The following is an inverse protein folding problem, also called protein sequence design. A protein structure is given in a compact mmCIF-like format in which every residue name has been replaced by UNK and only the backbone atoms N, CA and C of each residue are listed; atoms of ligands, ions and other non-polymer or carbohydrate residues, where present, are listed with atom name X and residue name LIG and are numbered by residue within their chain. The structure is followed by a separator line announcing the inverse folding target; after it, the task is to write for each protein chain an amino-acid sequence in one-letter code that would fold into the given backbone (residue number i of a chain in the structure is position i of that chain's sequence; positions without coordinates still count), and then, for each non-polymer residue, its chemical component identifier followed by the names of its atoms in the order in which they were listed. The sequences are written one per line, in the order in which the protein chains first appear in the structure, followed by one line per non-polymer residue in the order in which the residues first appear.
data_IF_574770162917
#
_entry.id   IF_574770162917
#
_cell.length_a   1.000
_cell.length_b   1.000
_cell.length_c   1.000
_cell.angle_alpha   90.00
_cell.angle_beta   90.00
_cell.angle_gamma   90.00
#
_symmetry.space_group_name_H-M   'P 1'
#
loop_
_entity.id
_entity.type
_entity.pdbx_description
1 polymer ?
#
# COMPACT_ATOMS: atom_id res chain seq x y z
N UNK A 1 -3.25 -15.54 15.18
CA UNK A 1 -2.74 -15.94 13.70
C UNK A 1 -2.64 -14.91 12.43
N UNK A 2 -1.63 -14.57 12.37
CA UNK A 2 -1.26 -13.53 10.86
C UNK A 2 -1.51 -14.29 9.91
N UNK A 3 -2.32 -14.45 9.09
CA UNK A 3 -2.85 -14.50 7.34
C UNK A 3 -1.89 -13.82 6.61
N UNK A 4 -0.97 -14.31 6.58
CA UNK A 4 -0.05 -13.99 5.01
C UNK A 4 -0.21 -14.49 4.06
N UNK A 5 -0.73 -13.85 2.94
CA UNK A 5 -0.84 -13.81 1.74
C UNK A 5 0.29 -14.38 0.85
N UNK A 6 0.54 -15.22 0.62
CA UNK A 6 2.43 -15.51 0.11
C UNK A 6 2.11 -15.55 -1.26
N UNK A 7 3.38 -15.09 -1.60
CA UNK A 7 2.90 -15.19 -3.34
C UNK A 7 3.70 -16.35 -3.77
N UNK A 8 3.40 -17.50 -3.08
CA UNK A 8 3.96 -18.81 -3.58
C UNK A 8 3.39 -19.17 -5.07
N UNK A 9 3.35 -17.63 -5.96
CA UNK A 9 1.85 -17.92 -7.36
C UNK A 9 3.18 -17.96 -8.17
N UNK A 10 4.28 -18.01 -8.07
CA UNK A 10 5.30 -17.92 -9.60
C UNK A 10 4.89 -18.97 -10.61
N UNK A 11 4.74 -19.75 -10.08
CA UNK A 11 4.50 -21.28 -11.66
C UNK A 11 2.88 -20.86 -11.78
N UNK A 12 1.87 -20.47 -11.69
CA UNK A 12 0.46 -20.03 -12.05
C UNK A 12 0.29 -18.98 -12.94
N UNK A 13 1.63 -18.25 -12.81
CA UNK A 13 1.76 -17.23 -13.59
C UNK A 13 2.26 -17.20 -15.15
N UNK A 14 3.00 -18.13 -15.35
CA UNK A 14 3.47 -18.36 -16.25
C UNK A 14 2.39 -19.12 -17.72
N UNK A 15 1.79 -19.75 -16.59
CA UNK A 15 0.37 -20.33 -17.44
C UNK A 15 -0.56 -19.11 -17.95
N UNK A 16 -0.76 -17.94 -16.96
CA UNK A 16 -1.69 -16.86 -17.21
C UNK A 16 -1.22 -16.18 -18.33
N UNK A 17 0.21 -15.46 -18.55
CA UNK A 17 0.48 -14.70 -19.42
C UNK A 17 0.46 -15.10 -20.72
N UNK A 18 0.54 -15.68 -20.82
CA UNK A 18 0.17 -16.85 -22.67
C UNK A 18 -1.58 -16.25 -22.88
N UNK A 19 -2.28 -15.88 -21.93
CA UNK A 19 -3.71 -15.90 -22.15
C UNK A 19 -4.23 -14.51 -22.69
N UNK A 20 -3.54 -13.83 -21.69
CA UNK A 20 -3.54 -12.25 -22.15
C UNK A 20 -3.29 -11.48 -23.31
N UNK A 21 -2.80 -12.37 -24.03
CA UNK A 21 -2.38 -11.39 -25.29
C UNK A 21 -3.41 -10.89 -26.63
N UNK A 22 -5.09 -11.93 -25.86
CA UNK A 22 -6.14 -11.80 -26.78
C UNK A 22 -7.67 -10.96 -27.35
N UNK A 23 -7.09 -10.13 -26.26
CA UNK A 23 -8.05 -9.11 -26.41
C UNK A 23 -7.86 -7.61 -26.37
N UNK A 24 -7.75 -7.11 -27.89
CA UNK A 24 -8.26 -5.76 -28.00
C UNK A 24 -9.04 -5.26 -28.01
N UNK A 25 -9.55 -4.15 -26.70
CA UNK A 25 -10.46 -3.31 -26.35
C UNK A 25 -10.08 -1.64 -26.46
N UNK A 26 -10.33 -1.10 -26.72
CA UNK A 26 -10.45 0.84 -27.14
C UNK A 26 -10.61 1.60 -25.44
N UNK A 27 -9.35 1.91 -25.75
CA UNK A 27 -9.06 2.51 -24.29
C UNK A 27 -9.63 4.12 -23.78
N UNK A 28 -10.45 4.75 -25.23
CA UNK A 28 -10.77 5.69 -25.21
C UNK A 28 -11.62 6.14 -23.94
N UNK A 29 -12.32 5.09 -23.80
CA UNK A 29 -14.03 5.44 -23.10
C UNK A 29 -13.63 4.89 -22.05
N UNK A 30 -12.92 4.00 -21.73
CA UNK A 30 -12.53 4.06 -20.14
C UNK A 30 -11.37 5.62 -19.28
N UNK A 31 -11.11 5.97 -19.96
CA UNK A 31 -10.23 6.92 -19.34
C UNK A 31 -11.14 7.77 -18.54
N UNK A 32 -12.58 7.95 -19.52
CA UNK A 32 -13.43 9.01 -18.41
C UNK A 32 -14.29 8.90 -17.51
N UNK A 33 -14.30 7.38 -17.27
CA UNK A 33 -15.10 7.08 -16.02
C UNK A 33 -14.39 6.75 -15.07
N UNK A 34 -12.61 6.24 -15.23
CA UNK A 34 -11.96 6.61 -14.39
C UNK A 34 -11.27 7.96 -14.08
N UNK A 35 -11.50 8.44 -14.84
CA UNK A 35 -11.55 10.20 -13.66
C UNK A 35 -12.39 10.75 -12.99
N UNK A 36 -13.46 10.02 -12.78
CA UNK A 36 -14.74 10.28 -11.88
C UNK A 36 -14.45 9.63 -10.77
N UNK A 37 -13.66 8.86 -10.14
CA UNK A 37 -13.28 7.44 -9.23
C UNK A 37 -12.09 8.05 -9.02
N UNK A 38 -10.93 8.45 -9.54
CA UNK A 38 -9.74 8.88 -8.47
C UNK A 38 -9.73 10.12 -8.10
N UNK A 39 -9.32 10.06 -6.87
CA UNK A 39 -9.56 11.34 -6.22
C UNK A 39 -8.46 12.56 -6.79
N UNK A 40 -9.10 13.30 -6.92
CA UNK A 40 -8.69 14.45 -7.06
C UNK A 40 -7.96 14.99 -5.72
N UNK A 41 -6.66 14.91 -5.68
CA UNK A 41 -6.07 15.16 -4.39
C UNK A 41 -6.24 16.71 -4.20
N UNK A 42 -6.72 17.51 -5.17
CA UNK A 42 -6.52 18.96 -4.91
C UNK A 42 -8.03 19.32 -4.38
N UNK A 43 -9.17 18.05 -4.43
CA UNK A 43 -9.93 17.93 -3.54
C UNK A 43 -10.13 17.41 -1.70
N UNK A 44 -9.10 16.83 -1.47
CA UNK A 44 -8.40 16.30 -0.41
C UNK A 44 -8.07 17.57 0.48
N UNK A 45 -8.46 17.84 1.74
CA UNK A 45 -8.39 18.71 2.76
C UNK A 45 -6.39 18.71 2.88
N UNK A 46 -5.48 19.67 2.65
CA UNK A 46 -4.12 20.04 2.93
C UNK A 46 -3.59 18.76 4.72
N UNK A 47 -4.16 18.81 5.07
CA UNK A 47 -4.30 17.83 6.55
C UNK A 47 -4.32 16.30 6.27
N UNK A 48 -5.09 16.00 5.37
CA UNK A 48 -4.90 14.44 4.72
C UNK A 48 -3.78 14.19 4.30
N UNK A 49 -3.93 14.59 2.84
CA UNK A 49 -3.09 14.51 2.19
C UNK A 49 -1.44 14.54 2.69
N UNK A 50 -1.19 15.25 3.98
CA UNK A 50 -0.07 15.42 4.54
C UNK A 50 0.16 14.17 5.70
N UNK A 51 -1.34 13.85 6.42
CA UNK A 51 -1.09 12.21 6.52
C UNK A 51 -0.76 11.26 5.99
N UNK A 52 -1.48 11.43 5.30
CA UNK A 52 -1.09 10.04 4.02
C UNK A 52 -0.34 9.86 3.23
N UNK A 53 1.19 11.20 3.29
CA UNK A 53 2.41 10.90 3.02
C UNK A 53 3.45 10.42 4.00
N UNK A 54 2.65 10.88 5.50
CA UNK A 54 4.37 10.69 6.50
C UNK A 54 3.84 9.25 6.48
N UNK A 55 5.66 9.14 6.74
CA UNK A 55 6.19 8.05 7.45
C UNK A 55 6.41 7.83 8.80
N UNK A 56 6.26 7.35 9.44
CA UNK A 56 6.09 7.17 10.82
C UNK A 56 7.75 6.58 11.13
N UNK A 57 8.27 6.03 10.61
CA UNK A 57 9.70 5.56 11.04
C UNK A 57 10.63 6.45 10.74
N UNK A 58 10.68 7.49 9.50
CA UNK A 58 11.59 8.37 9.31
C UNK A 58 11.55 9.97 10.12
N UNK A 59 9.71 9.82 10.69
CA UNK A 59 9.25 10.89 10.84
C UNK A 59 9.37 12.30 9.51
N UNK A 60 9.76 11.55 8.27
CA UNK A 60 9.18 12.90 7.05
C UNK A 60 8.34 11.98 6.62
N UNK A 61 8.05 12.59 5.07
CA UNK A 61 7.41 11.89 4.17
C UNK A 61 7.88 10.89 3.63
N UNK A 62 7.07 10.09 2.72
CA UNK A 62 7.20 8.68 2.32
C UNK A 62 7.83 9.39 1.20
N UNK A 63 9.16 8.54 0.59
CA UNK A 63 10.02 8.88 -1.08
C UNK A 63 10.04 8.35 -2.32
N UNK A 64 10.27 8.91 -2.86
CA UNK A 64 10.04 8.60 -4.50
C UNK A 64 10.06 6.56 -4.82
N UNK A 65 11.68 6.33 -4.15
CA UNK A 65 11.79 4.99 -4.19
C UNK A 65 12.05 4.20 -6.07
N UNK A 66 11.83 5.42 -6.79
CA UNK A 66 12.20 5.41 -8.03
C UNK A 66 12.60 5.98 -9.11
N UNK A 67 13.20 5.92 -9.95
CA UNK A 67 14.00 6.91 -10.93
C UNK A 67 12.93 7.62 -11.91
N UNK A 68 11.57 6.71 -12.06
CA UNK A 68 10.90 7.15 -13.17
C UNK A 68 10.25 8.60 -13.11
N UNK A 69 10.53 9.41 -12.07
CA UNK A 69 10.50 10.90 -12.12
C UNK A 69 11.48 11.72 -12.36
N UNK A 70 12.83 11.19 -12.46
CA UNK A 70 13.73 12.35 -12.18
C UNK A 70 14.13 13.04 -13.17
N UNK A 71 13.39 12.97 -15.05
CA UNK A 71 12.68 13.77 -15.55
C UNK A 71 12.48 15.03 -15.54
N UNK A 72 11.75 15.09 -14.27
CA UNK A 72 10.74 16.31 -13.93
C UNK A 72 11.64 17.37 -12.62
N UNK A 73 13.13 16.95 -12.42
CA UNK A 73 13.50 17.64 -11.58
C UNK A 73 14.08 17.30 -10.31
N UNK A 74 15.33 18.03 -10.13
CA UNK A 74 16.13 17.40 -8.55
C UNK A 74 14.68 16.67 -7.44
N UNK A 75 13.84 17.12 -7.09
CA UNK A 75 13.21 17.31 -6.02
C UNK A 75 12.37 16.00 -6.38
N UNK A 76 12.56 15.27 -7.71
CA UNK A 76 11.35 14.11 -8.22
C UNK A 76 13.10 12.93 -8.12
N UNK A 77 13.72 13.24 -7.61
CA UNK A 77 15.21 12.06 -7.14
C UNK A 77 14.99 10.72 -6.62
N UNK A 78 15.34 9.63 -6.96
CA UNK A 78 14.95 8.70 -5.88
C UNK A 78 14.69 8.78 -4.60
N UNK A 79 15.91 9.34 -3.78
CA UNK A 79 15.78 9.74 -2.09
C UNK A 79 15.05 10.92 -1.87
N UNK A 80 14.20 11.60 -2.81
CA UNK A 80 14.18 12.91 -2.36
C UNK A 80 12.26 12.38 -1.58
N UNK A 81 11.78 13.45 -0.50
CA UNK A 81 10.45 12.85 -0.59
C UNK A 81 9.03 13.10 -1.07
N UNK A 82 8.15 12.84 -1.13
CA UNK A 82 7.28 13.32 -1.62
C UNK A 82 6.24 14.52 -1.71
N UNK A 83 6.30 15.06 -2.00
CA UNK A 83 6.14 16.83 -1.43
C UNK A 83 4.57 16.74 -1.81
N UNK A 84 3.52 17.58 -1.06
CA UNK A 84 2.02 18.07 -1.53
C UNK A 84 1.89 18.70 -2.67
N UNK A 85 3.10 19.67 -3.42
CA UNK A 85 2.88 20.47 -4.13
C UNK A 85 4.06 20.12 -5.33
N UNK A 86 4.43 18.61 -5.39
CA UNK A 86 4.85 18.17 -6.41
C UNK A 86 3.80 16.56 -7.17
N UNK A 87 2.65 16.80 -6.29
CA UNK A 87 1.68 15.76 -6.91
C UNK A 87 0.54 16.02 -6.57
N UNK A 88 0.69 17.90 -6.60
CA UNK A 88 -1.06 18.70 -6.80
C UNK A 88 -1.13 19.63 -7.50
N UNK A 89 -2.21 20.00 -7.76
CA UNK A 89 -2.26 21.39 -8.96
C UNK A 89 -2.31 21.07 -10.25
N UNK A 90 -2.03 21.41 -11.12
CA UNK A 90 -1.64 21.21 -12.70
C UNK A 90 -0.44 19.63 -12.90
N UNK A 91 0.19 19.30 -11.47
CA UNK A 91 1.21 18.09 -11.36
C UNK A 91 -0.32 17.07 -10.82
N UNK A 92 -1.13 17.26 -10.54
CA UNK A 92 -2.02 16.32 -9.78
C UNK A 92 -2.37 14.95 -10.49
N UNK A 93 -1.79 14.39 -11.84
CA UNK A 93 -1.59 13.06 -12.30
C UNK A 93 -0.21 12.81 -13.04
N UNK A 94 1.08 13.75 -11.68
CA UNK A 94 2.12 12.93 -11.66
C UNK A 94 2.59 11.70 -11.11
N UNK A 95 1.54 11.11 -9.87
CA UNK A 95 1.62 9.91 -9.80
C UNK A 95 0.12 9.63 -10.30
N UNK A 96 -0.17 8.55 -10.65
CA UNK A 96 -1.51 8.20 -11.35
C UNK A 96 -1.00 6.52 -11.26
N UNK A 97 -2.58 5.72 -11.40
CA UNK A 97 -2.66 4.38 -11.25
C UNK A 97 -1.85 3.51 -12.63
N UNK A 98 -1.24 2.34 -12.13
CA UNK A 98 -0.74 1.84 -13.65
C UNK A 98 -1.64 1.89 -14.96
N UNK A 99 -3.00 1.92 -14.73
CA UNK A 99 -3.93 1.41 -15.91
C UNK A 99 -3.81 2.74 -16.53
N UNK A 100 -3.35 3.86 -15.75
CA UNK A 100 -3.19 5.07 -16.64
C UNK A 100 -1.92 5.36 -17.39
N UNK A 101 -0.80 4.76 -17.33
CA UNK A 101 0.59 4.81 -17.40
C UNK A 101 0.47 4.44 -19.18
N UNK A 102 1.93 4.67 -19.84
CA UNK A 102 1.59 4.15 -21.08
C UNK A 102 2.19 2.83 -20.80
N UNK A 103 2.01 1.88 -22.57
CA UNK A 103 2.40 0.48 -22.67
C UNK A 103 4.19 0.39 -21.96
N UNK A 104 5.08 1.47 -22.53
CA UNK A 104 6.14 1.66 -22.44
C UNK A 104 6.95 1.39 -20.83
N UNK A 105 6.02 3.03 -20.07
CA UNK A 105 5.89 2.94 -18.80
C UNK A 105 5.59 1.56 -17.82
N UNK A 106 4.67 0.72 -18.06
CA UNK A 106 4.33 -0.44 -17.54
C UNK A 106 5.63 -1.65 -17.76
N UNK A 107 5.98 -1.65 -19.19
CA UNK A 107 6.91 -2.62 -19.34
C UNK A 107 8.30 -2.10 -18.53
N UNK A 108 8.57 -0.96 -18.54
CA UNK A 108 9.34 -0.62 -17.96
C UNK A 108 9.97 -0.53 -16.18
N UNK A 109 8.53 -0.39 -15.74
CA UNK A 109 8.67 -0.98 -14.32
C UNK A 109 8.24 -2.14 -14.28
N UNK A 110 7.81 -3.17 -15.00
CA UNK A 110 7.66 -4.45 -14.65
C UNK A 110 8.91 -5.33 -14.69
N UNK A 111 10.32 -4.86 -15.77
CA UNK A 111 11.47 -5.18 -16.14
C UNK A 111 12.34 -4.58 -14.47
N UNK A 112 12.26 -3.24 -14.53
CA UNK A 112 13.04 -2.90 -13.79
C UNK A 112 12.73 -2.79 -12.31
N UNK A 113 11.73 -3.01 -11.62
CA UNK A 113 11.29 -3.06 -10.67
C UNK A 113 10.37 -4.49 -10.17
N UNK A 114 10.05 -5.16 -10.47
CA UNK A 114 9.11 -6.52 -10.84
C UNK A 114 8.20 -6.05 -10.60
N UNK A 115 6.92 -4.76 -10.82
CA UNK A 115 5.71 -3.94 -10.69
C UNK A 115 4.98 -5.18 -11.58
N UNK A 116 4.30 -6.42 -10.96
CA UNK A 116 3.42 -7.06 -11.78
C UNK A 116 2.19 -6.89 -11.07
N UNK A 117 1.04 -6.36 -11.62
CA UNK A 117 -0.29 -6.48 -11.12
C UNK A 117 -1.09 -7.11 -11.11
N UNK A 118 -2.05 -7.81 -10.01
CA UNK A 118 -2.72 -9.15 -10.34
C UNK A 118 -4.12 -8.73 -10.84
N UNK A 119 -4.62 -9.62 -11.66
CA UNK A 119 -6.07 -9.28 -12.30
C UNK A 119 -7.33 -9.50 -11.05
N UNK A 120 -8.16 -8.83 -10.94
CA UNK A 120 -8.77 -8.70 -9.57
C UNK A 120 -9.55 -10.37 -9.41
N UNK A 121 -10.42 -10.96 -10.12
CA UNK A 121 -10.38 -12.52 -10.45
C UNK A 121 -9.47 -13.41 -9.42
N UNK A 122 -8.48 -12.94 -10.04
CA UNK A 122 -7.17 -14.02 -9.05
C UNK A 122 -7.56 -13.30 -7.03
N UNK A 123 -7.05 -12.05 -7.33
CA UNK A 123 -7.26 -11.66 -6.22
C UNK A 123 -7.75 -11.90 -5.16
N UNK A 124 -9.27 -12.42 -6.04
CA UNK A 124 -10.77 -12.52 -5.61
C UNK A 124 -10.41 -14.39 -5.02
N UNK A 125 -9.91 -14.60 -6.27
CA UNK A 125 -10.04 -16.34 -5.75
C UNK A 125 -8.68 -16.61 -4.42
N UNK A 126 -7.47 -15.37 -4.55
CA UNK A 126 -6.70 -15.83 -3.25
C UNK A 126 -7.55 -15.60 -2.19
N UNK A 127 -8.10 -14.36 -2.17
CA UNK A 127 -9.26 -13.99 -0.59
C UNK A 127 -10.21 -14.85 -0.41
N UNK A 128 -10.60 -15.14 -1.21
CA UNK A 128 -11.49 -16.35 -0.76
C UNK A 128 -11.05 -17.53 -0.13
N UNK A 129 -9.54 -18.21 -0.42
CA UNK A 129 -9.30 -19.26 0.39
C UNK A 129 -9.04 -18.44 2.45
N UNK A 130 -8.82 -17.37 1.94
CA UNK A 130 -8.40 -16.76 3.32
C UNK A 130 -9.76 -16.77 4.07
N UNK A 131 -10.50 -16.78 3.24
CA UNK A 131 -12.06 -16.34 4.61
C UNK A 131 -12.59 -17.98 4.66
N UNK A 132 -12.56 -18.61 3.61
CA UNK A 132 -12.47 -20.34 4.05
C UNK A 132 -11.69 -20.63 5.26
N UNK A 133 -10.60 -20.31 5.10
CA UNK A 133 -10.00 -20.85 6.50
C UNK A 133 -10.58 -20.35 7.60
N UNK A 134 -10.76 -19.26 7.74
CA UNK A 134 -11.49 -18.86 8.72
C UNK A 134 -13.10 -18.74 8.74
N UNK A 135 -13.73 -19.20 8.34
CA UNK A 135 -15.11 -19.78 8.17
C UNK A 135 -14.97 -21.38 8.76
N UNK A 136 -13.74 -22.10 8.40
CA UNK A 136 -13.82 -23.36 8.89
C UNK A 136 -13.77 -23.40 10.69
N UNK A 137 -12.93 -22.33 11.00
CA UNK A 137 -13.08 -21.95 12.89
C UNK A 137 -14.15 -21.78 13.03
N UNK A 138 -14.88 -22.78 14.73
CA UNK A 138 -16.25 -22.65 14.97
C UNK A 138 -16.26 -21.64 16.03
N UNK A 139 -17.75 -21.05 16.10
CA UNK A 139 -17.70 -20.10 17.08
C UNK A 139 -17.36 -19.14 17.11
N UNK A 140 -17.01 -18.22 16.25
CA UNK A 140 -16.80 -16.44 15.79
C UNK A 140 -17.86 -16.13 15.27
N UNK A 141 -17.74 -14.89 15.58
CA UNK A 141 -18.69 -13.87 14.91
C UNK A 141 -18.09 -13.06 14.36
N UNK A 142 -19.06 -12.27 13.36
CA UNK A 142 -18.31 -11.02 12.67
C UNK A 142 -17.70 -10.01 12.97
N UNK A 143 -17.84 -9.34 14.51
CA UNK A 143 -16.76 -9.12 15.03
C UNK A 143 -15.42 -9.59 14.94
N UNK A 144 -15.20 -10.86 15.12
CA UNK A 144 -13.84 -11.39 15.52
C UNK A 144 -13.25 -11.61 13.81
N UNK A 145 -14.31 -11.62 12.29
CA UNK A 145 -14.03 -11.94 11.31
C UNK A 145 -13.33 -9.85 11.00
N UNK A 146 -13.90 -9.09 11.52
CA UNK A 146 -12.95 -7.84 11.20
C UNK A 146 -12.30 -6.93 12.08
N UNK A 147 -12.00 -8.18 13.17
CA UNK A 147 -10.24 -8.49 14.06
C UNK A 147 -9.37 -9.14 13.60
N UNK A 148 -9.58 -9.69 12.50
CA UNK A 148 -8.75 -11.10 11.74
C UNK A 148 -7.67 -10.08 11.31
N UNK A 149 -6.54 -9.80 11.59
CA UNK A 149 -5.22 -9.12 11.24
C UNK A 149 -5.02 -9.95 9.85
N UNK A 150 -5.18 -8.96 8.79
CA UNK A 150 -4.01 -9.34 7.07
C UNK A 150 -3.13 -8.37 6.62
N UNK A 151 -1.98 -8.69 6.26
CA UNK A 151 -1.33 -8.11 5.72
C UNK A 151 -0.66 -8.59 4.70
N UNK A 152 -1.09 -7.50 3.21
CA UNK A 152 -0.58 -7.73 2.32
C UNK A 152 0.96 -7.16 1.74
N UNK A 153 1.69 -8.44 1.62
CA UNK A 153 3.26 -8.12 0.98
C UNK A 153 3.50 -7.28 -0.42
N UNK A 154 4.11 -6.45 -0.27
CA UNK A 154 4.31 -5.54 -1.74
C UNK A 154 2.90 -5.64 -2.30
N UNK A 155 2.60 -4.21 -2.00
CA UNK A 155 1.26 -4.21 -1.86
C UNK A 155 0.78 -3.13 -3.04
N UNK A 156 1.88 -3.16 -3.75
CA UNK A 156 1.44 -2.14 -4.79
C UNK A 156 0.48 -0.82 -4.83
N UNK A 157 -0.41 -0.97 -5.72
CA UNK A 157 -1.89 -0.21 -4.98
C UNK A 157 -2.80 -1.10 -4.15
N UNK A 158 -2.48 -1.93 -3.52
CA UNK A 158 -3.21 -2.53 -2.56
C UNK A 158 -4.28 -4.12 -2.99
N UNK A 159 -4.48 -4.48 -3.94
CA UNK A 159 -5.73 -4.39 -5.41
C UNK A 159 -6.33 -6.08 -3.80
N UNK A 160 -5.36 -6.17 -3.25
CA UNK A 160 -5.94 -7.65 -2.35
C UNK A 160 -6.45 -7.23 -1.17
N UNK A 161 -5.91 -5.83 -0.71
CA UNK A 161 -7.31 -5.18 0.79
C UNK A 161 -8.12 -4.24 0.21
N UNK A 162 -7.89 -3.48 -0.75
CA UNK A 162 -9.24 -2.50 -1.64
C UNK A 162 -9.46 -3.16 -2.92
N UNK A 163 -10.70 -3.21 -3.65
CA UNK A 163 -10.46 -3.69 -5.08
C UNK A 163 -11.73 -2.42 -5.69
N UNK A 164 -11.23 -1.00 -5.58
CA UNK A 164 -12.18 -0.09 -6.19
C UNK A 164 -12.48 -0.23 -7.82
N UNK A 165 -11.35 -0.26 -8.29
CA UNK A 165 -11.01 -1.03 -9.85
C UNK A 165 -10.04 -2.49 -9.72
N UNK A 166 -10.47 -2.95 -11.11
CA UNK A 166 -9.44 -3.74 -11.70
C UNK A 166 -7.96 -3.04 -11.88
N UNK A 167 -6.77 -3.54 -11.47
CA UNK A 167 -5.40 -3.08 -11.48
C UNK A 167 -5.10 -3.35 -12.72
N UNK A 168 -5.74 -3.77 -14.09
CA UNK A 168 -4.99 -4.37 -14.81
C UNK A 168 -5.95 -3.94 -16.16
N UNK A 169 -7.11 -3.85 -16.20
CA UNK A 169 -8.06 -3.05 -16.57
C UNK A 169 -8.68 -1.73 -16.52
N UNK A 170 -8.46 -1.07 -15.38
CA UNK A 170 -9.25 0.10 -15.00
C UNK A 170 -10.41 0.13 -15.00
N UNK A 171 -11.32 -0.73 -14.94
CA UNK A 171 -12.36 -1.27 -14.97
C UNK A 171 -13.26 -1.02 -13.58
N UNK A 172 -14.13 -0.02 -13.02
CA UNK A 172 -14.65 0.56 -11.60
C UNK A 172 -15.44 -0.66 -11.36
N UNK A 173 -15.01 -1.43 -10.00
CA UNK A 173 -15.70 -2.00 -9.19
C UNK A 173 -16.40 -1.62 -8.52
N UNK A 174 -17.99 -2.02 -8.27
CA UNK A 174 -19.26 -0.99 -7.57
C UNK A 174 -19.00 -1.71 -6.43
N UNK A 175 -19.13 -1.27 -5.21
CA UNK A 175 -19.00 -1.20 -3.50
C UNK A 175 -19.81 -2.71 -3.43
N UNK A 176 -20.49 -3.38 -3.86
CA UNK A 176 -21.55 -4.68 -3.49
C UNK A 176 -20.48 -5.59 -3.89
N UNK A 177 -19.79 -5.26 -5.12
CA UNK A 177 -19.03 -6.29 -6.17
C UNK A 177 -17.33 -6.22 -5.42
N UNK A 178 -17.20 -5.26 -4.72
CA UNK A 178 -15.88 -5.40 -4.13
C UNK A 178 -15.01 -6.41 -3.73
N UNK A 179 -14.01 -6.95 -3.62
CA UNK A 179 -13.43 -8.61 -3.38
C UNK A 179 -12.23 -8.62 -2.29
N UNK A 180 -11.76 -7.13 -1.89
CA UNK A 180 -10.66 -6.65 -1.22
C UNK A 180 -11.31 -7.09 0.00
N UNK A 181 -10.09 -7.74 1.19
CA UNK A 181 -10.00 -7.88 2.25
C UNK A 181 -10.44 -6.90 3.05
N UNK A 182 -10.25 -5.68 3.05
CA UNK A 182 -10.53 -4.51 3.90
C UNK A 182 -12.23 -3.93 3.33
N UNK A 183 -12.23 -4.53 2.12
CA UNK A 183 -13.81 -4.44 1.21
C UNK A 183 -14.86 -5.48 2.27
N UNK A 184 -14.12 -6.57 2.27
CA UNK A 184 -15.55 -7.52 3.27
C UNK A 184 -15.77 -7.31 4.51
N UNK A 185 -14.54 -6.68 4.86
CA UNK A 185 -14.60 -6.35 6.68
C UNK A 185 -15.74 -5.13 6.67
N UNK A 186 -15.42 -4.23 5.88
CA UNK A 186 -16.28 -2.91 5.82
C UNK A 186 -17.80 -3.24 5.47
N UNK A 187 -18.26 -4.06 4.70
CA UNK A 187 -19.42 -4.87 3.94
C UNK A 187 -20.32 -5.45 5.27
N UNK A 188 -19.63 -6.26 5.93
CA UNK A 188 -19.39 -6.98 7.15
C UNK A 188 -19.54 -5.88 7.91
N UNK A 189 -19.15 -4.69 8.77
CA UNK A 189 -19.84 -3.88 9.35
C UNK A 189 -21.14 -3.36 8.86
N UNK A 190 -21.35 -2.75 7.42
CA UNK A 190 -22.46 -2.26 7.04
C UNK A 190 -23.69 -3.08 7.08
N UNK A 191 -23.93 -4.34 6.94
CA UNK A 191 -24.55 -5.92 7.22
C UNK A 191 -25.00 -5.33 9.04
N UNK A 192 -24.64 -5.09 9.57
CA UNK A 192 -24.38 -5.38 11.01
C UNK A 192 -24.78 -4.27 11.58
N UNK A 193 -24.09 -2.85 11.27
CA UNK A 193 -24.45 -1.86 11.73
C UNK A 193 -25.38 -0.57 11.44
N UNK A 194 -26.32 0.08 11.89
CA UNK A 194 -26.65 0.85 11.70
C UNK A 194 -26.48 2.36 12.31
N UNK A 195 -26.28 2.25 13.59
CA UNK A 195 -25.60 3.47 14.37
C UNK A 195 -24.42 3.88 13.30
N UNK A 196 -24.42 5.13 12.86
CA UNK A 196 -22.77 6.12 12.18
C UNK A 196 -21.71 6.28 13.53
N UNK A 197 -21.78 6.15 14.50
CA UNK A 197 -20.91 6.32 15.13
C UNK A 197 -20.42 4.98 15.55
N UNK A 198 -20.74 4.23 16.00
CA UNK A 198 -20.73 2.44 16.22
C UNK A 198 -19.90 1.61 14.43
N UNK A 199 -20.85 2.34 13.64
CA UNK A 199 -20.14 1.74 11.68
C UNK A 199 -18.70 2.18 12.20
N UNK A 200 -18.41 3.76 12.24
CA UNK A 200 -17.08 4.28 12.31
C UNK A 200 -16.24 4.09 13.35
N UNK A 201 -16.37 3.30 14.73
CA UNK A 201 -16.00 2.42 15.34
C UNK A 201 -15.29 1.02 14.93
N UNK A 202 -16.55 0.80 14.26
CA UNK A 202 -16.02 -0.86 13.29
C UNK A 202 -15.25 -0.72 12.35
N UNK A 203 -15.65 0.10 11.72
CA UNK A 203 -14.72 0.54 10.52
C UNK A 203 -13.25 1.16 10.61
N UNK A 204 -12.84 1.52 11.73
CA UNK A 204 -11.62 1.83 12.33
C UNK A 204 -10.93 0.95 13.07
N UNK A 205 -11.89 -0.25 13.72
CA UNK A 205 -11.24 -1.82 13.75
C UNK A 205 -10.71 -2.21 12.55
N UNK A 206 -11.53 -2.43 11.52
CA UNK A 206 -11.08 -2.68 10.47
C UNK A 206 -10.12 -2.59 9.91
N UNK A 207 -9.64 -1.09 9.77
CA UNK A 207 -8.15 -0.51 9.45
C UNK A 207 -7.01 -1.00 10.50
N UNK A 208 -7.60 -0.99 11.82
CA UNK A 208 -5.62 -1.20 12.34
C UNK A 208 -5.86 -2.61 12.27
N UNK A 209 -6.70 -3.64 11.64
CA UNK A 209 -6.30 -4.90 11.26
C UNK A 209 -5.71 -5.34 10.41
N UNK A 210 -5.41 -4.37 9.24
CA UNK A 210 -5.53 -4.21 7.72
C UNK A 210 -3.96 -3.87 7.63
N UNK A 211 -3.25 -4.67 7.04
CA UNK A 211 -1.30 -3.79 6.81
C UNK A 211 -1.20 -3.95 5.66
N UNK A 212 -0.06 -3.28 4.75
CA UNK A 212 0.71 -3.04 3.87
C UNK A 212 1.99 -3.11 3.75
N UNK A 213 2.78 -3.11 3.07
CA UNK A 213 3.94 -2.19 2.48
C UNK A 213 4.48 -2.53 1.21
N UNK A 214 5.00 -1.57 0.88
CA UNK A 214 5.93 -1.33 -1.03
C UNK A 214 6.71 -0.54 -0.93
N UNK A 215 7.95 -0.74 -1.49
CA UNK A 215 8.81 -0.31 -1.34
C UNK A 215 9.03 1.20 -2.04
N UNK A 216 8.17 1.28 -3.65
CA UNK A 216 7.77 2.72 -4.09
C UNK A 216 7.06 3.65 -3.56
N UNK A 217 7.79 5.05 -3.43
CA UNK A 217 6.16 5.73 -2.30
C UNK A 217 4.98 5.88 -3.63
N UNK A 218 5.13 6.37 -4.74
CA UNK A 218 3.83 6.42 -5.48
C UNK A 218 2.98 5.44 -5.46
N UNK A 219 3.44 4.31 -5.72
CA UNK A 219 2.34 2.91 -5.38
C UNK A 219 2.03 2.55 -4.07
N UNK A 220 2.97 3.21 -3.05
CA UNK A 220 2.26 3.49 -1.66
C UNK A 220 1.70 4.31 -1.31
N UNK A 221 1.84 5.46 -1.93
CA UNK A 221 0.87 6.61 -1.85
C UNK A 221 -0.92 6.38 -2.74
N UNK A 222 -0.88 5.64 -3.60
CA UNK A 222 -2.06 5.01 -4.31
C UNK A 222 -3.15 4.19 -3.60
N UNK A 223 -2.07 3.24 -2.91
CA UNK A 223 -2.84 2.38 -2.29
C UNK A 223 -3.78 2.77 -0.78
N UNK A 224 -2.94 4.02 -0.39
CA UNK A 224 -3.37 4.79 1.05
C UNK A 224 -4.57 5.49 0.30
N UNK A 225 -4.86 6.31 -0.69
CA UNK A 225 -5.72 6.95 -1.17
C UNK A 225 -6.67 5.63 -1.50
N UNK A 226 -6.50 4.86 -2.15
CA UNK A 226 -7.39 3.93 -2.37
C UNK A 226 -8.18 3.08 -1.04
N UNK A 227 -7.34 2.96 0.17
CA UNK A 227 -8.19 3.08 1.20
C UNK A 227 -8.96 3.81 1.73
N UNK A 228 -8.45 5.47 1.80
CA UNK A 228 -8.98 6.23 2.19
C UNK A 228 -10.13 6.20 1.60
N UNK A 229 -10.31 6.20 0.29
CA UNK A 229 -11.23 6.38 -0.85
C UNK A 229 -12.66 5.70 -0.02
N UNK A 230 -11.83 4.07 0.17
CA UNK A 230 -12.96 2.85 0.14
C UNK A 230 -13.79 3.31 1.75
N UNK A 231 -13.20 4.06 2.41
CA UNK A 231 -13.14 4.37 3.63
C UNK A 231 -15.10 5.43 3.22
N UNK A 232 -14.87 6.33 2.68
CA UNK A 232 -15.64 7.47 2.32
C UNK A 232 -16.66 7.00 1.48
N UNK A 233 -16.59 6.24 0.85
CA UNK A 233 -17.50 5.45 -0.68
C UNK A 233 -18.50 4.66 0.50
N UNK A 234 -17.79 3.84 1.31
CA UNK A 234 -18.72 2.73 2.15
C UNK A 234 -19.70 3.50 2.79
N UNK A 235 -19.22 4.47 3.69
CA UNK A 235 -19.46 5.36 4.72
C UNK A 235 -20.78 6.61 3.81
N UNK A 236 -20.69 6.79 2.52
CA UNK A 236 -21.41 7.60 1.88
C UNK A 236 -22.17 6.74 1.18
N UNK A 237 -22.19 5.49 1.15
CA UNK A 237 -23.30 4.45 0.60
C UNK A 237 -24.42 4.26 1.46
N UNK A 238 -23.74 3.95 2.84
CA UNK A 238 -24.44 3.36 3.88
C UNK A 238 -25.40 4.43 4.35
N UNK A 239 -24.96 5.29 4.60
CA UNK A 239 -25.59 6.64 5.41
C UNK A 239 -26.30 7.88 4.64
N UNK A 240 -25.61 8.13 2.86
CA UNK A 240 -26.41 8.96 2.14
C UNK A 240 -25.72 10.64 2.28
N UNK A 241 -24.52 10.23 2.90
CA UNK A 241 -23.51 11.54 3.31
C UNK A 241 -22.64 11.54 3.48
N UNK A 242 -21.60 12.19 2.90
CA UNK A 242 -20.01 12.24 3.59
C UNK A 242 -19.92 11.90 4.89
N UNK A 243 -18.10 11.63 5.37
CA UNK A 243 -17.98 11.49 6.90
C UNK A 243 -17.38 12.82 7.04
N UNK A 244 -17.26 13.09 8.37
CA UNK A 244 -17.25 14.30 8.65
C UNK A 244 -15.24 14.46 8.43
N UNK A 245 -15.13 15.71 8.30
CA UNK A 245 -13.44 15.88 8.12
C UNK A 245 -12.37 14.85 9.44
N UNK A 246 -12.94 14.89 10.88
CA UNK A 246 -12.06 14.23 11.81
C UNK A 246 -12.30 12.67 11.64
N UNK A 247 -12.77 12.34 10.80
CA UNK A 247 -13.08 10.71 10.73
C UNK A 247 -12.25 10.30 9.47
N UNK A 248 -12.21 11.21 8.87
CA UNK A 248 -11.11 11.00 7.58
C UNK A 248 -9.87 11.05 7.88
N UNK A 249 -9.74 12.30 8.89
CA UNK A 249 -7.92 12.49 9.04
C UNK A 249 -7.97 10.80 10.00
N UNK A 250 -8.06 10.73 10.98
CA UNK A 250 -8.42 9.45 11.63
C UNK A 250 -8.17 8.11 11.41
N UNK A 251 -8.89 8.27 10.07
CA UNK A 251 -8.59 6.82 9.25
C UNK A 251 -7.41 6.76 8.74
N UNK A 252 -7.00 8.31 7.67
CA UNK A 252 -5.82 8.79 7.22
C UNK A 252 -4.76 8.12 7.91
N UNK A 253 -5.08 9.03 9.37
CA UNK A 253 -3.29 8.60 10.58
C UNK A 253 -3.42 6.63 10.44
N UNK A 254 -4.34 5.98 10.48
CA UNK A 254 -4.36 4.79 10.64
C UNK A 254 -3.57 3.90 9.55
N UNK A 255 -4.31 4.83 8.33
CA UNK A 255 -3.62 3.77 6.86
C UNK A 255 -2.09 4.40 7.23
N UNK A 256 -1.82 5.63 7.09
CA UNK A 256 -0.02 5.77 7.49
C UNK A 256 0.44 5.28 8.46
N UNK A 257 0.19 4.70 9.76
CA UNK A 257 0.51 3.80 10.22
C UNK A 257 0.57 2.30 9.88
N UNK A 258 -0.01 2.21 8.98
CA UNK A 258 -0.34 0.47 8.29
C UNK A 258 0.21 0.32 7.34
N UNK A 259 0.53 1.08 6.21
CA UNK A 259 0.80 0.80 4.89
C UNK A 259 1.86 1.69 5.09
N UNK A 260 3.40 0.94 5.24
CA UNK A 260 4.65 2.09 5.07
C UNK A 260 5.21 1.51 4.31
N UNK A 261 6.58 2.51 3.77
CA UNK A 261 7.37 2.10 3.04
C UNK A 261 8.60 0.87 3.62
N UNK A 262 8.97 0.14 2.93
CA UNK A 262 9.55 -0.78 3.53
C UNK A 262 10.55 -1.86 2.34
N UNK A 263 12.02 -2.02 3.02
CA UNK A 263 12.36 -3.35 1.89
C UNK A 263 12.00 -4.32 2.95
N UNK A 264 10.88 -5.34 2.00
CA UNK A 264 10.19 -6.30 2.51
C UNK A 264 11.17 -7.85 2.78
N UNK A 265 12.74 -7.85 2.29
CA UNK A 265 13.17 -8.80 2.17
C UNK A 265 14.40 -8.49 3.71
N UNK A 266 14.34 -7.21 3.92
CA UNK A 266 15.08 -6.91 5.14
C UNK A 266 14.55 -5.92 6.08
N UNK A 267 13.67 -5.67 6.14
CA UNK A 267 12.74 -5.11 7.06
C UNK A 267 12.93 -4.14 7.50
N UNK A 268 14.02 -2.89 6.70
CA UNK A 268 14.10 -1.57 6.40
C UNK A 268 13.67 -0.81 6.08
N UNK A 269 13.92 0.88 6.30
CA UNK A 269 13.59 1.24 5.03
C UNK A 269 14.18 1.46 3.55
N UNK A 270 13.92 1.38 2.81
CA UNK A 270 14.40 1.38 1.44
C UNK A 270 16.14 1.86 1.34
N UNK A 271 16.89 0.91 0.95
CA UNK A 271 18.21 1.40 0.95
C UNK A 271 18.74 2.08 2.04
N UNK A 272 18.16 2.04 3.15
CA UNK A 272 18.91 2.54 4.55
C UNK A 272 20.08 1.71 5.02
N UNK A 273 20.10 0.29 4.67
CA UNK A 273 21.11 -0.55 4.85
C UNK A 273 22.49 -0.27 3.74
N UNK A 274 23.24 0.12 4.88
CA UNK A 274 24.64 0.38 4.04
C UNK A 274 25.53 -1.03 3.81
N UNK A 275 25.53 -1.95 2.99
CA UNK A 275 26.31 -2.86 2.45
C UNK A 275 26.88 -2.48 1.13
N UNK A 276 28.28 -2.93 1.86
CA UNK A 276 29.45 -2.16 0.32
C UNK A 276 29.75 -1.10 -0.40
N UNK A 277 29.09 0.09 0.91
CA UNK A 277 29.19 1.42 0.63
C UNK A 277 31.01 1.69 1.23
N UNK A 278 31.94 2.22 0.51
CA UNK A 278 32.27 2.60 0.09
C UNK A 278 33.01 4.22 1.06
N UNK A 279 33.34 4.45 2.34
CA UNK A 279 33.31 5.61 2.63
C UNK A 279 34.66 6.10 3.25
N UNK A 280 35.16 7.56 2.29
CA UNK A 280 36.55 8.02 2.84
C UNK A 280 36.00 8.38 4.32
N UNK A 281 37.23 7.93 4.70
CA UNK A 281 37.61 8.42 5.99
C UNK A 281 38.87 9.76 6.53
N UNK A 282 38.45 10.78 7.22
CA UNK A 282 39.82 11.61 7.42
C UNK A 282 40.75 10.82 9.18
N UNK A 283 41.83 10.25 8.46
CA UNK A 283 42.42 10.12 9.72
C UNK A 283 43.64 10.76 9.83
N UNK A 284 44.56 10.69 10.47
CA UNK A 284 45.98 11.50 10.50
C UNK A 284 46.84 10.95 10.04
N UNK A 285 46.77 10.23 9.05
CA UNK A 285 48.13 9.86 7.97
C UNK A 285 47.48 10.10 6.49
N UNK A 286 45.84 10.74 6.55
CA UNK A 286 45.18 10.95 5.53
C UNK A 286 43.73 10.43 5.26
N UNK A 287 43.68 10.28 3.71
CA UNK A 287 42.15 10.05 3.86
C UNK A 287 42.20 8.24 3.17
N UNK A 288 41.51 7.39 3.84
CA UNK A 288 41.41 6.44 3.90
C UNK A 288 40.17 5.64 3.27
N UNK A 289 40.01 4.73 2.59
CA UNK A 289 38.48 4.19 1.92
C UNK A 289 38.35 3.08 2.80
N UNK A 290 37.23 2.95 3.96
CA UNK A 290 36.35 2.03 4.71
C UNK A 290 35.15 1.64 3.88
N UNK A 291 35.36 0.43 3.42
CA UNK A 291 33.96 -0.47 2.76
C UNK A 291 32.88 -0.61 3.88
N UNK A 292 31.82 -0.66 4.32
CA UNK A 292 31.46 -0.53 5.15
C UNK A 292 30.44 -1.95 4.97
N UNK A 293 30.43 -2.96 5.88
CA UNK A 293 30.08 -4.82 5.66
C UNK A 293 28.36 -4.67 6.73
N UNK A 294 27.49 -4.19 6.04
CA UNK A 294 26.21 -4.76 7.02
C UNK A 294 26.04 -6.40 7.55
N UNK A 295 26.58 -6.40 8.61
CA UNK A 295 26.12 -7.92 8.90
C UNK A 295 24.98 -9.00 8.89
N UNK A 296 23.87 -8.17 9.09
CA UNK A 296 22.68 -8.66 8.35
C UNK A 296 23.04 -9.31 6.92
N UNK A 297 23.12 -8.18 5.63
CA UNK A 297 23.41 -8.78 4.23
C UNK A 297 24.62 -10.07 4.47
N UNK A 298 25.80 -9.93 5.12
CA UNK A 298 26.59 -10.57 5.26
C UNK A 298 26.41 -12.23 5.80
N UNK A 299 25.26 -12.26 6.54
CA UNK A 299 24.87 -13.18 7.68
C UNK A 299 23.68 -13.73 6.60
N UNK A 300 23.07 -13.78 6.27
CA UNK A 300 21.23 -13.65 5.77
C UNK A 300 20.67 -13.50 6.77
N UNK A 301 20.78 -12.05 8.10
CA UNK A 301 20.36 -12.13 9.13
C UNK A 301 19.54 -11.07 8.92
N UNK A 302 17.87 -11.15 9.12
CA UNK A 302 16.56 -9.86 8.82
C UNK A 302 17.31 -8.96 10.13
N UNK A 303 17.80 -9.66 11.34
CA UNK A 303 17.69 -8.91 12.32
C UNK A 303 19.04 -7.89 12.62
N UNK A 304 20.13 -8.02 11.89
CA UNK A 304 21.32 -7.63 11.93
C UNK A 304 21.60 -6.57 10.62
N UNK A 305 20.96 -5.87 10.44
CA UNK A 305 20.88 -5.18 9.15
C UNK A 305 21.08 -3.40 10.11
N UNK A 306 22.12 -2.93 9.28
CA UNK A 306 22.30 -1.87 9.60
C UNK A 306 21.60 -0.05 9.50
N UNK A 307 20.74 -0.61 8.94
CA UNK A 307 19.62 0.11 7.99
C UNK A 307 18.35 0.70 9.11
N UNK A 308 17.50 1.34 8.99
CA UNK A 308 15.99 1.82 9.60
C UNK A 308 15.55 0.68 9.67
N UNK A 309 15.16 -0.08 11.10
CA UNK A 309 13.99 -0.69 10.71
C UNK A 309 12.84 -0.22 10.69
N UNK A 310 11.79 -0.84 10.13
CA UNK A 310 10.75 -0.04 9.67
C UNK A 310 9.72 -0.48 11.17
N UNK A 311 8.87 0.96 11.88
CA UNK A 311 8.00 0.83 12.82
C UNK A 311 6.84 0.69 11.93
N UNK A 312 5.84 -0.08 13.10
CA UNK A 312 4.43 0.02 13.02
C UNK A 312 3.83 0.49 13.84
N UNK A 313 2.65 0.05 14.30
CA UNK A 313 1.84 0.59 15.70
C UNK A 313 0.77 -0.53 15.89
N UNK A 314 1.52 -1.52 17.09
CA UNK A 314 0.28 -2.01 17.75
C UNK A 314 -0.87 -1.03 18.08
N UNK A 315 -1.94 -1.51 17.47
CA UNK A 315 -3.03 -0.76 18.20
C UNK A 315 -3.64 -1.30 19.45
N UNK A 316 -3.18 -2.25 19.92
CA UNK A 316 -3.90 -2.84 20.82
C UNK A 316 -3.41 -2.74 22.23
N UNK A 317 -1.86 -2.34 22.16
CA UNK A 317 -1.21 -1.72 23.17
C UNK A 317 -0.92 0.00 23.19
N UNK A 318 -1.18 0.31 21.86
CA UNK A 318 -0.98 1.68 21.19
C UNK A 318 0.98 1.85 21.22
N UNK A 319 1.55 0.79 21.42
CA UNK A 319 2.72 1.26 21.37
C UNK A 319 3.64 0.90 19.72
N UNK A 320 4.15 1.43 19.73
CA UNK A 320 5.28 1.32 18.06
C UNK A 320 6.52 0.34 18.24
N UNK A 321 6.49 -0.39 17.37
CA UNK A 321 6.96 -1.68 17.72
C UNK A 321 7.82 -1.68 16.45
N UNK A 322 9.22 -2.21 16.53
CA UNK A 322 9.55 -2.63 14.88
C UNK A 322 8.73 -3.95 13.86
N UNK A 323 8.68 -4.03 12.92
CA UNK A 323 7.80 -5.02 12.25
C UNK A 323 8.69 -6.41 11.94
N UNK A 324 9.99 -6.40 12.23
CA UNK A 324 10.86 -7.12 12.28
C UNK A 324 11.08 -8.16 13.53
N UNK A 325 10.33 -7.65 14.45
CA UNK A 325 10.28 -8.08 16.08
C UNK A 325 9.01 -9.00 16.02
N UNK A 326 8.20 -8.51 14.87
CA UNK A 326 6.86 -9.90 14.73
C UNK A 326 7.20 -10.92 14.05
N UNK A 327 8.57 -11.33 13.54
CA UNK A 327 8.67 -12.37 12.50
C UNK A 327 9.32 -13.21 13.49
N UNK A 328 8.78 -14.17 13.37
CA UNK A 328 9.54 -15.55 14.40
C UNK A 328 10.70 -16.06 14.01
#
# INVERSE_FOLDING_TARGET
PLYLVRADTLLLYIEVLTFCEAQKSPISAYCLSYKREMPDRNTLAPEVLNTLLRDHTTGKNIFWATHDYEELGSEYSYRSPILPELITGERGMVIRPRVLKTKEEQIGRAKGMAEVFTPSWICNAQNNLVDEAWLAEKDKSWKDYVRTTCLEITCGEAPYLVSRYDTTTGEAIPIENRIGLLDRKLRMVSEHVDDSTEWQKWAQTAYMNTYGYEWQGDSLLLARESLLLAFMECYEAKFGKYPMQRSIIRIADIISWNLWQMDGLKGVVPDSCSHGVTKTVQTLFGEEEHTINCPGCQQEDIRKHNGTYCLIKDWGSGKEIRFIDLIK
#
